data_IF_427525535199
#
_entry.id   IF_427525535199
#
_cell.length_a   1.000
_cell.length_b   1.000
_cell.length_c   1.000
_cell.angle_alpha   90.00
_cell.angle_beta   90.00
_cell.angle_gamma   90.00
#
_symmetry.space_group_name_H-M   'P 1'
#
loop_
_entity.id
_entity.type
_entity.pdbx_description
1 polymer ?
#
# COMPACT_ATOMS: atom_id res chain seq x y z
N UNK A 1 6.50 34.51 -35.87
CA UNK A 1 7.14 33.25 -36.35
C UNK A 1 7.35 32.15 -34.94
N UNK A 2 8.21 32.55 -33.98
CA UNK A 2 8.28 31.86 -33.11
C UNK A 2 7.22 31.15 -32.09
N UNK A 3 6.04 31.81 -32.88
CA UNK A 3 4.54 31.04 -31.33
C UNK A 3 4.25 29.90 -32.66
N UNK A 4 4.55 29.39 -33.55
CA UNK A 4 3.74 27.62 -34.10
C UNK A 4 5.44 27.22 -33.71
N UNK A 5 6.45 27.14 -33.82
CA UNK A 5 7.16 25.86 -32.82
C UNK A 5 6.75 25.67 -31.25
N UNK A 6 6.58 26.80 -30.34
CA UNK A 6 6.70 26.86 -28.84
C UNK A 6 5.37 26.13 -28.74
N UNK A 7 4.24 26.70 -29.68
CA UNK A 7 2.91 25.87 -29.46
C UNK A 7 2.76 24.13 -29.78
N UNK A 8 3.43 23.82 -30.84
CA UNK A 8 3.90 22.24 -31.36
C UNK A 8 5.17 21.91 -30.32
N UNK A 9 5.70 22.34 -29.54
CA UNK A 9 6.62 21.71 -28.25
C UNK A 9 5.20 21.72 -27.37
N UNK A 10 4.85 22.76 -26.45
CA UNK A 10 3.98 22.55 -25.95
C UNK A 10 2.65 21.41 -25.86
N UNK A 11 1.97 21.16 -27.40
CA UNK A 11 1.46 19.99 -27.36
C UNK A 11 1.76 18.89 -27.18
N UNK A 12 2.87 18.89 -27.65
CA UNK A 12 3.66 17.48 -27.88
C UNK A 12 4.23 16.78 -25.82
N UNK A 13 4.66 17.93 -25.30
CA UNK A 13 4.69 17.90 -23.86
C UNK A 13 3.71 17.52 -22.86
N UNK A 14 2.31 18.53 -23.47
CA UNK A 14 0.99 17.64 -22.57
C UNK A 14 0.59 16.49 -23.06
N UNK A 15 1.13 16.17 -24.53
CA UNK A 15 0.67 15.16 -25.12
C UNK A 15 1.58 13.30 -24.16
N UNK A 16 2.41 13.94 -23.21
CA UNK A 16 3.30 12.91 -23.15
C UNK A 16 2.66 12.73 -21.76
N UNK A 17 2.21 13.66 -21.41
CA UNK A 17 1.48 12.44 -20.12
C UNK A 17 0.58 11.36 -20.43
N UNK A 18 0.43 10.86 -21.68
CA UNK A 18 -0.93 9.34 -22.19
C UNK A 18 0.91 8.15 -21.91
N UNK A 19 2.04 8.53 -22.10
CA UNK A 19 2.96 7.53 -21.37
C UNK A 19 2.82 6.91 -20.05
N UNK A 20 2.25 7.29 -18.93
CA UNK A 20 1.77 6.93 -18.04
C UNK A 20 0.97 6.45 -17.99
N UNK A 21 -0.14 6.04 -19.32
CA UNK A 21 -1.53 5.04 -19.22
C UNK A 21 -0.94 3.48 -19.33
N UNK A 22 -0.14 3.22 -19.96
CA UNK A 22 0.43 2.05 -19.80
C UNK A 22 0.80 1.12 -18.73
N UNK A 23 1.65 2.18 -17.93
CA UNK A 23 2.10 2.28 -16.32
C UNK A 23 0.77 1.78 -15.15
N UNK A 24 -0.38 2.61 -15.76
CA UNK A 24 -1.70 1.96 -15.18
C UNK A 24 -2.22 1.27 -15.26
N UNK A 25 -2.28 0.69 -16.54
CA UNK A 25 -2.90 -0.75 -16.82
C UNK A 25 -2.02 -1.98 -16.19
N UNK A 26 -0.53 -1.49 -16.15
CA UNK A 26 -0.09 -2.37 -15.30
C UNK A 26 -0.30 -2.74 -13.62
N UNK A 27 -0.53 -1.21 -13.28
CA UNK A 27 -1.10 -1.82 -11.86
C UNK A 27 -2.17 -2.63 -11.64
N UNK A 28 -3.54 -2.30 -12.56
CA UNK A 28 -4.56 -3.30 -12.86
C UNK A 28 -3.83 -4.59 -13.13
N UNK A 29 -2.83 -5.16 -13.76
CA UNK A 29 -2.44 -6.47 -13.94
C UNK A 29 -1.87 -6.77 -12.45
N UNK A 30 -1.08 -6.04 -11.69
CA UNK A 30 -0.95 -6.18 -10.49
C UNK A 30 -2.12 -6.11 -9.10
N UNK A 31 -2.83 -5.16 -9.23
CA UNK A 31 -4.44 -6.24 -8.96
C UNK A 31 -4.90 -7.11 -8.87
N UNK A 32 -5.03 -7.66 -9.84
CA UNK A 32 -5.31 -8.93 -10.62
C UNK A 32 -4.22 -9.99 -9.80
N UNK A 33 -3.28 -9.66 -9.38
CA UNK A 33 -2.19 -10.37 -8.77
C UNK A 33 -2.50 -11.32 -8.03
N UNK A 34 -2.77 -9.06 -7.06
CA UNK A 34 -3.13 -9.45 -5.28
C UNK A 34 -4.12 -10.20 -4.93
N UNK A 35 -5.26 -10.34 -6.00
CA UNK A 35 -6.70 -10.36 -5.80
C UNK A 35 -6.62 -12.24 -6.29
N UNK A 36 -5.70 -13.18 -6.84
CA UNK A 36 -5.15 -14.14 -7.50
C UNK A 36 -4.75 -14.67 -6.06
N UNK A 37 -3.61 -13.99 -5.80
CA UNK A 37 -2.90 -14.77 -4.03
C UNK A 37 -3.85 -14.54 -2.94
N UNK A 38 -4.95 -13.75 -3.20
CA UNK A 38 -5.83 -13.89 -1.64
C UNK A 38 -6.52 -14.88 -1.61
N UNK A 39 -7.36 -15.11 -2.94
CA UNK A 39 -8.19 -16.31 -2.99
C UNK A 39 -7.23 -17.55 -2.99
N UNK A 40 -5.65 -17.64 -3.75
CA UNK A 40 -4.63 -18.61 -3.15
C UNK A 40 -4.90 -19.15 -1.94
N UNK A 41 -4.29 -17.94 -0.81
CA UNK A 41 -4.40 -18.19 0.33
C UNK A 41 -5.84 -18.79 0.89
N UNK A 42 -6.66 -18.10 0.68
CA UNK A 42 -8.00 -18.55 1.40
C UNK A 42 -8.37 -20.22 0.85
N UNK A 43 -8.03 -20.69 -0.08
CA UNK A 43 -8.35 -21.65 -0.68
C UNK A 43 -7.47 -22.81 -0.39
N UNK A 44 -5.90 -22.12 0.41
CA UNK A 44 -5.37 -23.42 0.98
C UNK A 44 -5.46 -23.68 2.06
N UNK A 45 -5.70 -22.38 3.24
CA UNK A 45 -5.85 -22.59 4.79
C UNK A 45 -7.49 -22.36 4.66
N UNK A 46 -8.50 -22.54 4.07
CA UNK A 46 -9.84 -23.06 4.65
C UNK A 46 -9.93 -24.32 5.30
N UNK A 47 -9.70 -25.69 4.37
CA UNK A 47 -10.05 -26.54 4.91
C UNK A 47 -9.05 -27.04 5.87
N UNK A 48 -8.04 -26.33 6.18
CA UNK A 48 -7.02 -26.55 7.27
C UNK A 48 -7.69 -26.08 8.74
N UNK A 49 -8.63 -24.95 8.74
CA UNK A 49 -8.96 -24.22 9.72
C UNK A 49 -9.35 -25.14 10.93
N UNK A 50 -10.37 -26.33 10.54
CA UNK A 50 -10.51 -27.32 11.89
C UNK A 50 -9.53 -27.86 12.50
N UNK A 51 -8.34 -27.78 12.08
CA UNK A 51 -7.54 -28.62 12.95
C UNK A 51 -6.33 -27.67 12.99
N UNK A 52 -6.86 -26.27 13.63
CA UNK A 52 -5.83 -25.27 13.18
C UNK A 52 -5.93 -24.89 15.38
N UNK A 53 -4.62 -24.47 15.83
CA UNK A 53 -4.87 -23.68 17.00
C UNK A 53 -5.39 -21.86 16.71
N UNK A 54 -5.49 -21.21 17.62
CA UNK A 54 -5.94 -19.97 17.79
C UNK A 54 -4.93 -18.89 16.79
N UNK A 55 -3.63 -19.63 17.39
CA UNK A 55 -2.77 -18.71 17.07
C UNK A 55 -2.29 -19.01 15.56
N UNK A 56 -2.55 -20.27 15.07
CA UNK A 56 -2.35 -19.96 13.25
C UNK A 56 -3.28 -19.48 12.46
N UNK A 57 -4.57 -19.02 13.52
CA UNK A 57 -5.85 -18.75 12.40
C UNK A 57 -5.45 -17.24 12.18
N UNK A 58 -5.12 -16.83 13.42
CA UNK A 58 -5.08 -15.40 13.83
C UNK A 58 -3.65 -15.04 12.67
N UNK A 59 -2.70 -15.62 12.45
CA UNK A 59 -1.26 -15.40 11.09
C UNK A 59 -1.95 -15.39 10.09
N UNK A 60 -3.07 -16.39 9.77
CA UNK A 60 -3.41 -16.17 8.80
C UNK A 60 -4.35 -15.02 8.33
N UNK A 61 -5.08 -14.91 9.09
CA UNK A 61 -6.27 -13.63 8.98
C UNK A 61 -5.02 -12.80 8.78
N UNK A 62 -4.10 -12.00 9.26
CA UNK A 62 -3.21 -11.39 9.53
C UNK A 62 -2.86 -11.16 7.75
N UNK A 63 -2.31 -12.28 7.83
CA UNK A 63 -1.65 -12.59 6.09
C UNK A 63 -2.76 -11.60 5.00
N UNK A 64 -4.04 -12.28 5.44
CA UNK A 64 -5.20 -12.62 4.69
C UNK A 64 -5.30 -10.62 4.37
N UNK A 65 -5.42 -9.56 5.54
CA UNK A 65 -5.38 -8.39 5.86
C UNK A 65 -4.28 -7.53 5.40
N UNK A 66 -3.28 -7.83 5.10
CA UNK A 66 -2.01 -7.58 4.38
C UNK A 66 -2.11 -7.45 3.16
N UNK A 67 -2.67 -8.48 2.92
CA UNK A 67 -2.81 -8.17 1.20
C UNK A 67 -3.90 -7.16 0.49
N UNK A 68 -4.72 -7.06 1.30
CA UNK A 68 -6.50 -6.83 1.50
C UNK A 68 -5.69 -4.85 1.38
N UNK A 69 -5.15 -4.73 2.23
CA UNK A 69 -4.03 -3.42 2.79
C UNK A 69 -3.22 -3.29 1.51
N UNK A 70 -2.76 -4.18 1.00
CA UNK A 70 -1.89 -3.67 -0.29
C UNK A 70 -2.74 -3.29 -1.40
N UNK A 71 -3.81 -4.08 -1.68
CA UNK A 71 -4.71 -3.93 -2.98
C UNK A 71 -5.56 -2.59 -2.74
N UNK A 72 -5.73 -2.08 -1.78
CA UNK A 72 -6.11 -0.54 -0.84
C UNK A 72 -5.12 0.15 -1.77
N UNK A 73 -4.25 0.35 -0.80
CA UNK A 73 -3.17 1.29 -1.19
C UNK A 73 -2.91 1.72 -3.07
N UNK A 74 -2.75 0.10 -3.67
CA UNK A 74 -2.60 0.05 -4.83
C UNK A 74 -4.08 0.81 -5.71
N UNK A 75 -5.02 0.94 -5.70
CA UNK A 75 -6.33 1.75 -5.66
C UNK A 75 -6.25 2.85 -5.37
N UNK A 76 -5.50 2.77 -4.17
CA UNK A 76 -5.52 4.90 -4.41
C UNK A 76 -4.48 5.44 -4.91
N UNK A 77 -3.60 4.53 -5.48
CA UNK A 77 -2.21 5.42 -6.07
C UNK A 77 -2.40 4.94 -7.87
N UNK A 78 -3.45 4.14 -8.38
CA UNK A 78 -4.06 3.58 -9.61
C UNK A 78 -5.41 4.94 -9.74
N UNK A 79 -6.16 5.13 -9.03
CA UNK A 79 -6.81 6.03 -9.37
C UNK A 79 -6.09 7.97 -9.30
N UNK A 80 -5.60 8.03 -7.92
CA UNK A 80 -5.16 9.29 -7.89
C UNK A 80 -4.26 9.46 -8.65
N UNK A 81 -3.14 8.72 -8.89
CA UNK A 81 -2.44 8.81 -9.84
C UNK A 81 -3.01 9.03 -11.45
N UNK A 82 -4.11 8.39 -11.79
CA UNK A 82 -4.56 8.54 -13.04
C UNK A 82 -5.45 9.94 -13.58
N UNK A 83 -6.09 10.30 -12.41
CA UNK A 83 -6.76 11.70 -12.54
C UNK A 83 -6.06 12.32 -12.19
N UNK A 84 -4.39 12.43 -11.53
CA UNK A 84 -3.52 13.78 -11.32
C UNK A 84 -2.89 14.25 -12.39
N UNK A 85 -2.70 12.91 -13.16
CA UNK A 85 -1.79 12.81 -14.41
C UNK A 85 -2.02 12.79 -15.61
N UNK A 86 -2.87 12.00 -16.02
CA UNK A 86 -3.62 11.39 -17.10
C UNK A 86 -4.81 12.21 -17.87
N UNK A 87 -5.76 11.86 -17.17
CA UNK A 87 -7.17 12.14 -17.46
C UNK A 87 -8.22 12.48 -16.48
N UNK A 88 -9.14 13.45 -15.91
CA UNK A 88 -10.23 13.19 -15.01
C UNK A 88 -11.02 11.86 -15.86
N UNK A 89 -11.02 11.25 -14.79
CA UNK A 89 -12.39 9.87 -14.98
C UNK A 89 -13.49 10.58 -14.79
N UNK A 90 -14.32 10.83 -15.72
CA UNK A 90 -15.40 11.33 -16.73
C UNK A 90 -16.43 10.15 -16.24
N UNK A 91 -16.71 9.29 -15.37
CA UNK A 91 -17.66 8.18 -15.37
C UNK A 91 -19.36 8.95 -14.72
N UNK A 92 -19.88 9.05 -15.70
CA UNK A 92 -20.87 9.45 -15.69
C UNK A 92 -22.26 9.38 -14.30
N UNK A 93 -22.58 10.34 -14.16
CA UNK A 93 -23.78 10.40 -13.22
C UNK A 93 -24.09 9.30 -11.72
N UNK A 94 -24.26 9.65 -10.94
CA UNK A 94 -25.36 10.13 -9.56
C UNK A 94 -24.99 8.94 -8.86
N UNK A 95 -24.62 7.84 -8.91
CA UNK A 95 -24.78 6.64 -7.53
C UNK A 95 -23.44 6.37 -7.26
N UNK A 96 -22.02 6.40 -7.57
CA UNK A 96 -21.06 5.27 -7.00
C UNK A 96 -19.86 6.27 -7.41
N UNK A 97 -19.93 7.60 -6.85
CA UNK A 97 -18.71 7.81 -6.61
C UNK A 97 -18.68 7.72 -4.53
N UNK A 98 -18.01 6.65 -4.30
CA UNK A 98 -17.53 6.38 -3.16
C UNK A 98 -17.46 7.62 -2.06
N UNK A 99 -17.67 8.46 -1.13
CA UNK A 99 -17.36 9.71 -0.54
C UNK A 99 -16.18 9.97 -0.19
N UNK A 100 -15.27 8.77 -0.34
CA UNK A 100 -13.60 8.95 -0.15
C UNK A 100 -12.65 9.42 -0.87
N UNK A 101 -13.12 9.84 -2.41
CA UNK A 101 -12.42 9.99 -3.35
C UNK A 101 -12.69 11.03 -3.76
N UNK A 102 -13.03 12.35 -2.96
CA UNK A 102 -13.26 13.76 -3.20
C UNK A 102 -12.47 14.54 -2.34
N UNK A 103 -11.95 13.47 -1.26
CA UNK A 103 -11.26 14.25 0.34
C UNK A 103 -9.51 13.36 0.32
N UNK A 104 -9.24 12.42 -0.81
CA UNK A 104 -7.97 12.35 -0.91
C UNK A 104 -6.73 13.15 -0.57
N UNK A 105 -6.20 14.11 0.44
CA UNK A 105 -5.46 14.70 0.61
C UNK A 105 -4.50 14.23 0.44
N UNK A 106 -3.23 14.33 -0.24
CA UNK A 106 -2.04 13.93 -0.40
C UNK A 106 -1.43 13.78 0.67
N UNK A 107 -1.07 14.82 1.79
CA UNK A 107 -1.00 14.37 3.24
C UNK A 107 -1.54 13.15 4.17
N UNK A 108 -3.23 13.38 3.99
CA UNK A 108 -3.70 12.00 4.73
C UNK A 108 -3.67 10.64 3.44
N UNK A 109 -2.82 10.79 2.28
CA UNK A 109 -2.90 9.30 1.47
C UNK A 109 -1.36 8.96 2.40
N UNK A 110 -0.42 10.12 2.62
CA UNK A 110 0.82 9.22 2.73
C UNK A 110 1.00 9.06 4.33
N UNK A 111 -0.22 9.36 5.36
CA UNK A 111 -0.03 9.27 6.55
C UNK A 111 -0.31 7.97 6.58
N UNK A 112 -1.70 7.32 5.52
CA UNK A 112 -2.43 6.29 5.45
C UNK A 112 -1.19 4.96 5.41
N UNK A 113 -0.39 5.38 4.24
CA UNK A 113 0.54 4.45 3.79
C UNK A 113 1.74 4.31 4.72
N UNK A 114 1.92 5.24 5.33
CA UNK A 114 3.01 5.04 6.77
C UNK A 114 2.66 3.98 7.79
N UNK A 115 1.21 4.47 8.29
CA UNK A 115 0.55 3.95 9.33
C UNK A 115 0.17 1.87 8.71
N UNK A 116 0.19 2.03 7.20
CA UNK A 116 0.07 0.60 6.62
C UNK A 116 1.32 -0.14 6.89
N UNK A 117 2.28 0.22 6.72
CA UNK A 117 3.52 -0.29 6.56
C UNK A 117 4.11 -0.78 8.06
N UNK A 118 3.52 0.20 8.67
CA UNK A 118 4.20 0.14 10.66
C UNK A 118 3.60 -0.99 10.92
N UNK A 119 2.05 -1.19 10.45
CA UNK A 119 1.16 -2.18 10.59
C UNK A 119 1.36 -3.89 10.19
N UNK A 120 2.20 -3.69 9.26
CA UNK A 120 2.82 -4.62 8.29
C UNK A 120 3.97 -5.40 9.35
N UNK A 121 4.65 -4.21 8.78
CA UNK A 121 5.94 -4.54 9.85
C UNK A 121 6.25 -5.31 11.37
N UNK A 122 5.05 -4.60 12.24
CA UNK A 122 4.47 -5.15 13.66
C UNK A 122 4.11 -6.29 13.41
N UNK A 123 3.08 -6.81 12.84
CA UNK A 123 2.37 -8.11 12.18
C UNK A 123 3.31 -9.43 11.94
N UNK A 124 4.22 -9.11 10.95
CA UNK A 124 5.92 -9.51 10.57
C UNK A 124 6.57 -10.11 11.72
N UNK A 125 6.68 -9.15 12.52
CA UNK A 125 7.48 -9.10 13.78
C UNK A 125 7.11 -9.94 14.89
N UNK A 126 5.73 -9.99 15.16
CA UNK A 126 4.80 -10.86 15.97
C UNK A 126 4.50 -12.28 15.43
N UNK A 127 4.65 -12.60 14.43
CA UNK A 127 4.55 -13.82 13.75
C UNK A 127 6.17 -14.43 13.61
N UNK A 128 6.95 -14.05 13.63
CA UNK A 128 8.31 -14.03 13.84
C UNK A 128 8.60 -14.38 15.31
N UNK A 129 8.13 -13.70 15.95
CA UNK A 129 8.04 -13.98 17.67
C UNK A 129 7.38 -15.61 18.25
N UNK A 130 6.16 -15.39 17.51
CA UNK A 130 5.47 -16.76 18.07
C UNK A 130 6.07 -18.04 17.17
N UNK A 131 6.69 -18.28 16.50
CA UNK A 131 7.59 -19.16 15.83
C UNK A 131 8.66 -19.90 17.02
N UNK A 132 8.61 -18.91 17.72
CA UNK A 132 10.10 -19.06 18.12
C UNK A 132 10.02 -20.13 19.32
N UNK A 133 11.08 -21.68 19.33
CA UNK A 133 10.76 -22.48 20.47
C UNK A 133 9.52 -23.60 19.72
N UNK A 134 8.89 -22.89 18.56
CA UNK A 134 7.72 -24.49 18.06
C UNK A 134 8.66 -25.09 17.25
N UNK A 135 10.08 -25.39 17.06
CA UNK A 135 10.82 -26.63 16.91
C UNK A 135 10.56 -26.56 14.77
N UNK A 136 10.36 -25.83 14.62
CA UNK A 136 10.24 -26.15 12.74
C UNK A 136 10.45 -25.15 12.27
N UNK A 137 12.28 -24.80 12.70
CA UNK A 137 13.52 -24.04 11.84
C UNK A 137 14.93 -24.58 12.13
N UNK A 138 15.17 -25.78 11.31
CA UNK A 138 16.49 -25.97 10.98
C UNK A 138 17.31 -25.19 9.76
N UNK A 139 16.86 -23.88 9.91
CA UNK A 139 17.43 -22.91 8.80
C UNK A 139 17.28 -21.85 10.02
N UNK A 140 18.64 -21.18 10.31
CA UNK A 140 19.40 -20.91 11.21
C UNK A 140 19.36 -19.16 10.80
N UNK A 141 17.81 -18.87 11.38
CA UNK A 141 17.17 -17.33 11.99
C UNK A 141 17.49 -17.14 13.44
N UNK A 142 19.34 -17.21 13.63
CA UNK A 142 19.47 -16.54 14.93
C UNK A 142 19.31 -15.51 15.79
N UNK A 143 19.23 -14.93 16.95
CA UNK A 143 18.86 -13.63 17.41
C UNK A 143 18.80 -12.55 17.02
N UNK A 144 20.02 -12.58 15.65
CA UNK A 144 20.44 -11.71 14.78
C UNK A 144 19.29 -11.38 14.06
N UNK A 145 18.54 -12.15 13.19
CA UNK A 145 17.12 -11.47 12.40
C UNK A 145 16.22 -11.44 13.06
N UNK A 146 16.07 -11.73 14.08
CA UNK A 146 14.65 -10.93 15.33
C UNK A 146 15.21 -9.70 15.74
N UNK A 147 16.91 -9.68 16.02
CA UNK A 147 17.06 -7.98 16.51
C UNK A 147 16.67 -7.26 15.24
N UNK A 148 17.40 -7.30 13.93
CA UNK A 148 16.82 -6.79 12.61
C UNK A 148 15.64 -6.54 12.80
N UNK A 149 14.88 -7.34 12.49
CA UNK A 149 13.12 -7.14 12.76
C UNK A 149 12.46 -6.09 13.30
N UNK A 150 13.76 -5.86 14.79
CA UNK A 150 12.76 -5.33 15.44
C UNK A 150 13.80 -3.41 15.37
N UNK A 151 14.84 -3.41 14.95
CA UNK A 151 15.55 -2.72 14.60
C UNK A 151 14.72 -1.65 13.37
N UNK A 152 14.71 -2.33 11.83
CA UNK A 152 13.36 -2.17 11.08
C UNK A 152 12.36 -1.82 11.85
N UNK A 153 11.37 -2.26 12.51
CA UNK A 153 10.51 -1.46 12.90
C UNK A 153 10.57 -0.40 13.75
N UNK A 154 11.65 0.03 14.43
CA UNK A 154 11.56 0.86 14.73
C UNK A 154 12.44 1.92 13.87
N UNK A 155 12.68 1.81 12.89
CA UNK A 155 13.08 2.61 11.12
C UNK A 155 11.63 3.29 10.93
N UNK A 156 10.90 2.76 10.65
CA UNK A 156 9.45 2.53 10.15
C UNK A 156 8.61 3.69 11.37
N UNK A 157 8.56 2.90 12.45
CA UNK A 157 7.79 3.79 13.79
C UNK A 157 8.16 5.09 13.93
N UNK A 158 9.99 5.48 14.03
CA UNK A 158 10.41 6.59 13.94
C UNK A 158 10.39 7.52 13.03
N UNK A 159 10.42 7.21 11.81
CA UNK A 159 9.54 8.09 10.26
C UNK A 159 8.21 8.02 10.33
N UNK A 160 7.37 7.26 10.72
CA UNK A 160 6.04 7.88 10.77
C UNK A 160 5.75 9.08 12.10
N UNK A 161 6.34 8.64 13.13
CA UNK A 161 6.51 9.99 14.18
C UNK A 161 7.12 11.19 12.99
N UNK A 162 7.98 11.01 12.96
CA UNK A 162 8.92 12.71 12.46
C UNK A 162 8.14 12.83 10.81
N UNK A 163 7.27 11.89 9.94
CA UNK A 163 6.35 12.95 9.31
C UNK A 163 4.86 13.15 10.23
N UNK A 164 4.51 12.54 10.95
CA UNK A 164 3.00 13.30 11.85
C UNK A 164 3.90 14.62 12.36
N UNK A 165 5.00 15.03 12.78
CA UNK A 165 5.45 15.93 13.78
C UNK A 165 5.52 16.97 12.45
N UNK A 166 6.06 16.52 11.15
CA UNK A 166 6.05 17.33 10.05
C UNK A 166 4.85 18.26 9.44
N UNK A 167 3.92 17.18 9.53
CA UNK A 167 2.39 17.71 9.26
C UNK A 167 1.47 18.70 10.03
N UNK A 168 2.07 18.20 11.73
CA UNK A 168 1.83 19.31 12.70
C UNK A 168 2.41 19.87 12.71
N UNK A 169 3.50 20.59 12.49
CA UNK A 169 4.22 22.05 12.75
C UNK A 169 3.80 22.72 11.42
N UNK A 170 3.37 22.40 9.70
CA UNK A 170 3.39 22.66 8.93
C UNK A 170 1.89 23.61 9.22
N UNK A 171 0.87 22.27 10.13
CA UNK A 171 -0.64 22.63 10.07
C UNK A 171 -0.47 24.18 10.86
N UNK A 172 0.18 24.30 11.67
CA UNK A 172 -0.01 25.16 12.79
C UNK A 172 1.24 26.16 12.27
N UNK A 173 1.83 26.50 11.35
CA UNK A 173 2.78 27.39 10.88
C UNK A 173 1.67 27.72 9.93
N UNK A 174 0.62 27.29 9.56
CA UNK A 174 -0.29 28.11 8.27
C UNK A 174 -1.49 28.52 9.31
N UNK A 175 -1.72 29.03 10.74
CA UNK A 175 -2.51 29.64 11.36
C UNK A 175 -1.46 30.88 12.09
#
# INVERSE_FOLDING_TARGET
MANQIEKSFEKTLFGSRWLMAPMYLGLVVALGMLVFVFVHEVANYLPLVPSMNADKVILVVLTLIDLTLAGNLLLIVLFSGYESFVSKLDVAEASERLGWMGTVDFSGLKMKLIASIVAISAIHLLKRFMEIGKGKSDIGFGNSELMWLVVIHMVFVLSGVLMALMDYLTARAKK
#
